data_IF_165827911132
#
_entry.id   IF_165827911132
#
_cell.length_a   1.000
_cell.length_b   1.000
_cell.length_c   1.000
_cell.angle_alpha   90.00
_cell.angle_beta   90.00
_cell.angle_gamma   90.00
#
_symmetry.space_group_name_H-M   'P 1'
#
loop_
_entity.id
_entity.type
_entity.pdbx_description
1 polymer ?
#
# COMPACT_ATOMS: atom_id res chain seq x y z
N UNK A 1 -12.56 -18.69 18.47
CA UNK A 1 -11.57 -18.56 18.84
C UNK A 1 -10.71 -18.89 18.65
N UNK A 2 -9.41 -17.97 18.29
CA UNK A 2 -8.30 -18.86 17.45
C UNK A 2 -7.41 -17.73 18.02
N UNK A 3 -6.83 -18.06 19.04
CA UNK A 3 -5.38 -16.70 19.83
C UNK A 3 -3.83 -17.09 18.97
N UNK A 4 -3.48 -16.23 18.15
CA UNK A 4 -2.72 -16.15 18.11
C UNK A 4 -1.35 -15.60 19.28
N UNK A 5 0.15 -16.57 19.15
CA UNK A 5 0.99 -16.63 20.74
C UNK A 5 1.54 -15.52 20.10
N UNK A 6 1.53 -13.96 20.00
CA UNK A 6 2.43 -12.64 20.30
C UNK A 6 1.20 -11.26 21.23
N UNK A 7 0.86 -11.52 22.44
CA UNK A 7 0.24 -10.64 22.99
C UNK A 7 1.18 -9.35 23.32
N UNK A 8 1.56 -8.40 22.05
CA UNK A 8 2.26 -7.00 21.86
C UNK A 8 0.73 -6.60 21.90
N UNK A 9 0.18 -5.28 22.89
CA UNK A 9 -1.01 -4.63 22.57
C UNK A 9 -1.10 -4.06 21.54
N UNK A 10 -0.28 -3.86 20.72
CA UNK A 10 -0.17 -3.09 19.60
C UNK A 10 -1.11 -3.61 17.85
N UNK A 11 -0.86 -4.91 17.93
CA UNK A 11 -1.35 -5.44 16.71
C UNK A 11 -2.67 -5.96 16.62
N UNK A 12 -3.73 -5.23 16.08
CA UNK A 12 -4.66 -5.94 16.01
C UNK A 12 -5.28 -6.64 14.56
N UNK A 13 -5.09 -7.97 14.72
CA UNK A 13 -5.49 -8.61 13.15
C UNK A 13 -7.17 -8.89 13.03
N UNK A 14 -7.62 -8.07 11.82
CA UNK A 14 -9.30 -8.45 11.30
C UNK A 14 -9.33 -8.84 9.92
N UNK A 15 -9.81 -10.14 10.35
CA UNK A 15 -10.27 -11.34 9.39
C UNK A 15 -11.44 -10.50 8.41
N UNK A 16 -10.67 -10.68 6.89
CA UNK A 16 -11.89 -10.17 5.85
C UNK A 16 -12.55 -11.67 5.52
N UNK A 17 -13.93 -11.38 5.14
CA UNK A 17 -14.31 -12.51 4.44
C UNK A 17 -13.92 -12.63 2.43
N UNK A 18 -14.10 -13.48 2.22
CA UNK A 18 -14.04 -13.53 0.77
C UNK A 18 -13.81 -12.28 -0.01
N UNK A 19 -15.80 -12.21 0.59
CA UNK A 19 -16.49 -11.01 -0.39
C UNK A 19 -16.10 -9.25 0.01
N UNK A 20 -15.36 -9.25 0.95
CA UNK A 20 -14.71 -8.14 1.21
C UNK A 20 -13.54 -7.71 0.69
N UNK A 21 -12.76 -8.92 0.46
CA UNK A 21 -11.51 -9.09 -0.36
C UNK A 21 -11.35 -7.71 -1.39
N UNK A 22 -11.78 -6.53 -1.22
CA UNK A 22 -11.20 -5.49 -2.21
C UNK A 22 -11.43 -4.26 -1.47
N UNK A 23 -10.19 -3.53 -2.28
CA UNK A 23 -9.97 -2.55 -1.74
C UNK A 23 -11.64 -1.41 -0.75
N UNK A 24 -12.37 -1.28 -1.34
CA UNK A 24 -13.11 -0.84 -0.59
C UNK A 24 -13.89 -1.68 0.15
N UNK A 25 -13.50 -2.96 0.14
CA UNK A 25 -14.74 -3.58 1.10
C UNK A 25 -13.33 -3.75 2.03
N UNK A 26 -12.37 -3.62 2.04
CA UNK A 26 -11.03 -2.92 3.57
C UNK A 26 -10.89 -1.88 3.77
N UNK A 27 -11.45 -0.94 3.09
CA UNK A 27 -11.69 0.51 3.18
C UNK A 27 -12.85 1.01 4.44
N UNK A 28 -13.98 -0.03 3.77
CA UNK A 28 -15.40 0.14 4.66
C UNK A 28 -15.00 -0.73 6.05
N UNK A 29 -14.12 -1.43 6.13
CA UNK A 29 -14.06 -2.08 7.45
C UNK A 29 -13.01 -1.41 8.44
N UNK A 30 -11.99 -0.64 7.89
CA UNK A 30 -11.05 0.40 8.73
C UNK A 30 -11.95 1.41 8.73
N UNK A 31 -12.92 2.14 8.19
CA UNK A 31 -13.48 2.95 8.48
C UNK A 31 -14.34 2.63 9.88
N UNK A 32 -15.15 1.48 9.99
CA UNK A 32 -15.45 0.96 11.06
C UNK A 32 -15.40 1.19 12.00
N UNK A 33 -13.43 0.73 12.36
CA UNK A 33 -12.97 0.76 13.59
C UNK A 33 -12.48 2.13 13.69
N UNK A 34 -13.29 3.46 12.81
CA UNK A 34 -12.07 4.75 13.38
C UNK A 34 -11.17 5.19 12.53
N UNK A 35 -10.38 4.10 11.47
CA UNK A 35 -9.20 4.26 11.14
C UNK A 35 -9.37 5.03 9.62
N UNK A 36 -8.84 6.31 10.13
CA UNK A 36 -9.13 6.95 8.86
C UNK A 36 -8.21 7.69 7.70
N UNK A 37 -6.47 7.06 7.95
CA UNK A 37 -5.56 6.97 7.28
C UNK A 37 -5.17 5.49 7.80
N UNK A 38 -4.51 4.80 5.93
CA UNK A 38 -3.60 3.94 6.02
C UNK A 38 -2.55 3.86 5.17
N UNK A 39 -1.78 3.02 5.63
CA UNK A 39 -0.41 2.88 5.34
C UNK A 39 -0.45 1.57 4.27
N UNK A 40 -0.72 1.47 3.01
CA UNK A 40 -0.80 -0.12 2.22
C UNK A 40 0.46 -0.22 2.04
N UNK A 41 1.26 -1.45 2.26
CA UNK A 41 2.38 -2.42 2.21
C UNK A 41 1.89 -3.37 1.65
N UNK A 42 2.63 -4.31 0.69
CA UNK A 42 2.55 -5.43 0.35
C UNK A 42 3.65 -5.82 -1.25
N UNK A 43 2.67 -6.52 -1.67
CA UNK A 43 3.20 -7.12 -2.57
C UNK A 43 2.50 -6.77 -4.09
N UNK A 44 3.02 -6.97 -5.78
CA UNK A 44 2.05 -6.04 -6.39
C UNK A 44 0.25 -6.55 -6.31
N UNK A 45 -0.13 -7.48 -5.74
CA UNK A 45 -1.32 -7.37 -6.36
C UNK A 45 -2.30 -6.87 -5.23
N UNK A 46 -1.50 -6.48 -4.02
CA UNK A 46 -2.31 -5.71 -3.43
C UNK A 46 -2.09 -4.26 -3.40
N UNK A 47 -0.71 -3.70 -4.23
CA UNK A 47 -0.63 -2.67 -4.37
C UNK A 47 -1.46 -2.01 -5.68
N UNK A 48 -1.25 -2.82 -6.74
CA UNK A 48 -2.50 -3.11 -7.96
C UNK A 48 -4.24 -2.88 -7.44
N UNK A 49 -5.07 -3.17 -6.60
CA UNK A 49 -6.15 -3.13 -6.07
C UNK A 49 -6.56 -1.89 -5.98
N UNK A 50 -5.67 -1.12 -5.11
CA UNK A 50 -5.93 0.30 -4.72
C UNK A 50 -5.60 0.92 -6.09
N UNK A 51 -4.41 1.17 -6.61
CA UNK A 51 -4.17 1.85 -8.24
C UNK A 51 -5.00 1.33 -8.72
N UNK A 52 -5.94 0.54 -9.03
CA UNK A 52 -6.30 -0.12 -10.20
C UNK A 52 -7.90 0.43 -9.97
N UNK A 53 -8.63 0.49 -8.78
CA UNK A 53 -9.80 0.77 -8.28
C UNK A 53 -9.94 2.30 -7.98
N UNK A 54 -8.56 2.98 -8.04
CA UNK A 54 -8.46 4.98 -8.08
C UNK A 54 -8.68 5.09 -6.48
N UNK A 55 -8.19 4.15 -5.62
CA UNK A 55 -8.67 4.35 -4.01
C UNK A 55 -7.12 4.79 -3.20
N UNK A 56 -6.21 5.74 -3.79
CA UNK A 56 -5.21 6.34 -2.97
C UNK A 56 -4.86 7.87 -3.54
N UNK A 57 -4.38 8.35 -1.92
CA UNK A 57 -4.21 9.77 -2.21
C UNK A 57 -2.94 10.00 -2.69
N UNK A 58 -1.77 8.82 -1.98
CA UNK A 58 -0.60 9.57 -2.57
C UNK A 58 0.22 8.17 -2.39
N UNK A 59 1.13 7.72 -3.42
CA UNK A 59 2.02 6.73 -3.60
C UNK A 59 3.67 6.76 -3.72
N UNK A 60 4.89 6.39 -2.50
CA UNK A 60 5.59 6.61 -2.48
C UNK A 60 6.62 5.17 -2.85
N UNK A 61 7.93 5.78 -3.52
CA UNK A 61 8.35 4.79 -4.53
C UNK A 61 9.89 4.90 -4.30
N UNK A 62 10.06 4.20 -3.75
CA UNK A 62 11.94 4.35 -3.71
C UNK A 62 12.57 3.21 -4.57
N UNK A 63 13.49 3.84 -5.18
CA UNK A 63 14.41 3.59 -6.24
C UNK A 63 15.54 3.33 -5.92
N UNK A 64 16.11 2.20 -5.34
CA UNK A 64 17.61 2.09 -5.26
C UNK A 64 18.44 2.10 -6.66
N UNK A 65 19.67 2.31 -6.32
CA UNK A 65 20.82 3.02 -7.07
C UNK A 65 20.91 1.90 -8.18
N UNK A 66 20.79 0.56 -7.99
CA UNK A 66 21.08 -0.83 -8.82
C UNK A 66 19.80 -1.35 -9.71
N UNK A 67 19.42 -1.80 -10.85
CA UNK A 67 18.67 -2.14 -11.97
C UNK A 67 18.33 -3.71 -11.17
N UNK A 68 17.11 -3.92 -11.15
CA UNK A 68 17.00 -5.33 -11.18
C UNK A 68 16.24 -5.76 -12.90
N UNK A 69 16.89 -6.44 -13.43
CA UNK A 69 16.81 -7.08 -14.64
C UNK A 69 15.80 -8.43 -14.79
N UNK A 70 15.63 -8.76 -13.31
CA UNK A 70 14.64 -10.02 -13.41
C UNK A 70 14.00 -9.89 -11.96
N UNK A 71 12.54 -10.52 -12.07
CA UNK A 71 11.69 -10.48 -11.38
C UNK A 71 10.49 -9.87 -12.04
N UNK A 72 9.31 -8.95 -10.89
CA UNK A 72 8.41 -8.82 -11.00
C UNK A 72 8.27 -6.97 -11.15
N UNK A 73 7.68 -6.59 -12.19
CA UNK A 73 7.55 -5.67 -12.57
C UNK A 73 6.60 -4.53 -11.32
N UNK A 74 7.47 -3.32 -11.47
CA UNK A 74 6.53 -2.65 -10.71
C UNK A 74 5.50 -1.65 -10.91
N UNK A 75 4.10 -1.72 -10.02
CA UNK A 75 3.14 -1.06 -10.87
C UNK A 75 3.63 0.27 -11.39
N UNK A 76 2.80 0.28 -12.28
CA UNK A 76 3.00 1.54 -13.24
C UNK A 76 1.88 3.05 -12.76
N UNK A 77 2.71 3.52 -12.27
CA UNK A 77 2.03 5.05 -11.80
C UNK A 77 1.87 5.83 -12.75
N UNK A 78 0.73 6.61 -13.71
CA UNK A 78 0.21 7.31 -14.66
C UNK A 78 0.25 9.12 -14.35
N UNK A 79 0.32 9.15 -12.76
CA UNK A 79 0.53 10.71 -12.80
C UNK A 79 1.97 11.64 -13.19
N UNK A 80 1.18 12.78 -13.06
CA UNK A 80 2.34 13.74 -14.10
C UNK A 80 2.76 14.33 -13.34
N UNK A 81 2.56 14.21 -11.74
CA UNK A 81 3.05 15.51 -10.89
C UNK A 81 3.97 14.31 -10.05
N UNK A 82 4.86 14.56 -9.78
CA UNK A 82 5.74 14.31 -9.00
C UNK A 82 6.80 14.62 -8.83
N UNK A 83 7.11 14.69 -7.44
CA UNK A 83 8.31 15.29 -6.40
C UNK A 83 9.30 13.89 -6.43
N UNK A 84 10.42 14.52 -6.60
CA UNK A 84 11.36 13.47 -6.14
C UNK A 84 12.51 13.81 -5.47
N UNK A 85 13.09 13.15 -4.13
CA UNK A 85 14.51 13.34 -3.99
C UNK A 85 15.37 12.30 -3.40
N UNK A 86 16.18 12.43 -2.95
CA UNK A 86 17.57 11.77 -2.84
C UNK A 86 17.97 11.92 -1.53
N UNK A 87 17.42 10.37 -0.83
CA UNK A 87 17.56 9.87 0.24
C UNK A 87 18.81 8.65 0.52
N UNK A 88 19.89 9.35 0.59
CA UNK A 88 21.23 8.49 0.40
C UNK A 88 21.10 8.21 -0.71
N UNK A 89 21.38 6.36 -0.89
CA UNK A 89 22.00 5.91 -2.30
C UNK A 89 20.30 5.87 -3.23
N UNK A 90 19.74 5.81 -2.23
CA UNK A 90 18.05 5.95 -3.24
C UNK A 90 17.51 7.12 -3.57
N UNK A 91 16.48 7.20 -4.31
CA UNK A 91 15.43 7.98 -4.74
C UNK A 91 14.17 7.69 -4.24
N UNK A 92 13.86 8.73 -3.95
CA UNK A 92 12.24 8.54 -3.54
C UNK A 92 11.14 9.79 -4.29
N UNK A 93 9.96 8.77 -5.60
CA UNK A 93 9.46 9.53 -5.92
C UNK A 93 8.21 9.75 -4.94
N UNK A 94 7.04 10.65 -5.16
CA UNK A 94 6.12 11.38 -4.85
C UNK A 94 5.27 11.58 -5.46
N UNK A 95 3.90 10.20 -5.75
CA UNK A 95 2.73 10.74 -6.63
C UNK A 95 1.49 11.12 -5.55
N UNK A 96 0.76 12.07 -6.46
CA UNK A 96 -0.19 12.18 -5.93
C UNK A 96 -1.71 12.27 -7.00
N UNK A 97 -2.41 11.75 -6.52
CA UNK A 97 -4.12 11.25 -6.86
C UNK A 97 -4.93 12.74 -6.64
N UNK A 98 -4.99 13.44 -7.63
CA UNK A 98 -6.16 14.61 -7.50
C UNK A 98 -6.97 15.23 -8.20
#
# INVERSE_FOLDING_TARGET
KMTHPNDSKTVKYIKLSKEKFCSEGILNVLWEHGITSVIVEGGGKILNLFLEEDLWDEARVFIGPEPMHEGLQAPVLKEKNVESFEIGPDQLKIFRND
#
